data_IF_425903014037
#
_entry.id   IF_425903014037
#
_cell.length_a   1.000
_cell.length_b   1.000
_cell.length_c   1.000
_cell.angle_alpha   90.00
_cell.angle_beta   90.00
_cell.angle_gamma   90.00
#
_symmetry.space_group_name_H-M   'P 1'
#
loop_
_entity.id
_entity.type
_entity.pdbx_description
1 polymer ?
#
# COMPACT_ATOMS: atom_id res chain seq x y z
N UNK A 1 3.89 56.54 22.95
CA UNK A 1 5.20 55.38 23.38
C UNK A 1 4.90 54.58 21.93
N UNK A 2 5.84 54.57 21.23
CA UNK A 2 5.56 54.31 19.78
C UNK A 2 6.00 52.51 19.81
N UNK A 3 5.00 51.84 19.00
CA UNK A 3 4.88 50.43 19.19
C UNK A 3 5.95 49.10 19.01
N UNK A 4 7.14 49.86 19.76
CA UNK A 4 8.86 49.28 19.86
C UNK A 4 8.03 47.43 20.25
N UNK A 5 7.25 46.99 20.88
CA UNK A 5 7.13 45.61 21.05
C UNK A 5 6.43 44.82 20.07
N UNK A 6 5.69 45.54 18.94
CA UNK A 6 5.46 45.06 18.06
C UNK A 6 6.12 45.03 17.11
N UNK A 7 7.80 45.92 16.79
CA UNK A 7 8.22 45.78 15.88
C UNK A 7 9.31 44.81 16.79
N UNK A 8 9.49 44.69 17.52
CA UNK A 8 10.20 43.42 18.68
C UNK A 8 9.93 41.89 17.97
N UNK A 9 8.99 41.97 18.27
CA UNK A 9 8.26 40.75 17.87
C UNK A 9 8.14 40.52 16.43
N UNK A 10 7.93 41.13 15.36
CA UNK A 10 7.82 41.17 14.08
C UNK A 10 9.18 40.64 13.51
N UNK A 11 10.49 41.13 14.34
CA UNK A 11 12.04 41.28 13.63
C UNK A 11 12.01 39.71 14.37
N UNK A 12 11.98 39.17 15.96
CA UNK A 12 11.72 38.33 16.19
C UNK A 12 11.07 36.64 15.39
N UNK A 13 10.15 36.74 14.88
CA UNK A 13 8.98 35.91 14.16
C UNK A 13 9.87 36.06 12.63
N UNK A 14 10.24 37.11 12.33
CA UNK A 14 10.39 37.03 10.98
C UNK A 14 12.24 36.50 10.82
N UNK A 15 13.17 36.80 12.35
CA UNK A 15 14.70 35.87 12.13
C UNK A 15 14.25 34.32 12.19
N UNK A 16 13.52 33.80 13.03
CA UNK A 16 13.20 32.62 13.37
C UNK A 16 12.39 31.62 12.22
N UNK A 17 11.71 32.30 11.60
CA UNK A 17 11.07 32.09 10.29
C UNK A 17 12.49 31.84 8.81
N UNK A 18 13.15 33.19 9.09
CA UNK A 18 14.65 32.86 7.80
C UNK A 18 15.26 32.05 8.30
N UNK A 19 15.53 31.40 9.93
CA UNK A 19 16.09 30.26 10.08
C UNK A 19 15.78 28.90 9.89
N UNK A 20 14.59 28.76 10.32
CA UNK A 20 14.13 27.88 9.69
C UNK A 20 13.59 27.54 8.00
N UNK A 21 13.76 28.52 7.55
CA UNK A 21 14.31 28.27 6.04
C UNK A 21 15.36 28.23 5.67
N UNK A 22 16.62 28.80 6.34
CA UNK A 22 18.05 28.36 5.49
C UNK A 22 17.68 26.69 6.42
N UNK A 23 17.21 26.16 7.69
CA UNK A 23 18.04 24.94 7.55
C UNK A 23 17.50 24.36 6.59
N UNK A 24 16.12 24.56 6.13
CA UNK A 24 14.98 23.62 5.06
C UNK A 24 16.83 23.50 3.93
N UNK A 25 16.41 24.81 3.66
CA UNK A 25 17.40 24.82 2.30
C UNK A 25 18.61 24.16 2.36
N UNK A 26 19.74 24.57 3.36
CA UNK A 26 21.24 24.53 3.18
C UNK A 26 20.99 22.76 3.80
N UNK A 27 20.37 22.55 4.87
CA UNK A 27 20.78 21.36 5.53
C UNK A 27 20.01 19.83 5.07
N UNK A 28 18.92 20.09 5.06
CA UNK A 28 17.85 18.68 4.35
C UNK A 28 17.85 19.39 2.80
N UNK A 29 18.29 20.01 2.26
CA UNK A 29 18.58 20.23 0.27
C UNK A 29 16.81 20.21 0.23
N UNK A 30 15.88 20.87 0.51
CA UNK A 30 14.77 21.55 -0.16
C UNK A 30 15.16 22.20 -1.05
N UNK A 31 14.56 21.77 -2.35
CA UNK A 31 14.62 22.68 -3.21
C UNK A 31 13.89 24.28 -3.34
N UNK A 32 14.14 25.38 -3.77
CA UNK A 32 14.10 26.19 -3.37
C UNK A 32 12.84 27.01 -4.81
N UNK A 33 12.96 25.78 -6.12
CA UNK A 33 12.42 26.44 -6.88
C UNK A 33 11.38 25.33 -7.57
N UNK A 34 10.10 25.35 -8.22
CA UNK A 34 9.50 23.59 -8.64
C UNK A 34 10.34 23.96 -9.88
N UNK A 35 10.53 22.55 -10.20
CA UNK A 35 11.59 22.20 -11.26
C UNK A 35 13.26 21.55 -11.32
N UNK A 36 13.38 21.71 -9.74
CA UNK A 36 14.96 21.79 -9.52
C UNK A 36 14.95 19.91 -9.45
N UNK A 37 15.64 19.70 -10.92
CA UNK A 37 15.96 18.33 -11.09
C UNK A 37 17.10 17.55 -10.00
N UNK A 38 17.13 16.51 -9.41
CA UNK A 38 18.24 15.92 -8.83
C UNK A 38 18.76 15.30 -9.66
N UNK A 39 19.91 15.65 -9.47
CA UNK A 39 21.03 14.68 -10.10
C UNK A 39 20.99 12.83 -9.59
N UNK A 40 20.92 12.62 -10.24
CA UNK A 40 20.77 11.17 -10.07
C UNK A 40 21.86 10.54 -10.61
N UNK A 41 22.61 9.98 -9.66
CA UNK A 41 23.80 9.18 -10.27
C UNK A 41 23.30 7.96 -10.20
N UNK A 42 24.45 7.08 -11.33
CA UNK A 42 24.09 5.86 -11.66
C UNK A 42 25.58 5.30 -11.77
N UNK A 43 25.46 4.09 -10.59
CA UNK A 43 26.73 3.52 -10.12
C UNK A 43 26.39 1.97 -10.77
N UNK A 44 26.92 1.70 -12.27
CA UNK A 44 27.34 0.39 -12.76
C UNK A 44 28.71 -0.29 -12.71
N UNK A 45 28.38 -1.41 -11.82
CA UNK A 45 29.53 -2.41 -11.88
C UNK A 45 29.57 -3.30 -12.32
N UNK A 46 30.96 -3.50 -13.41
CA UNK A 46 31.12 -4.60 -13.93
C UNK A 46 31.63 -5.95 -14.06
N UNK A 47 31.83 -6.68 -13.88
CA UNK A 47 32.96 -7.91 -13.04
C UNK A 47 33.22 -9.03 -14.59
N UNK A 48 34.20 -8.57 -14.75
CA UNK A 48 34.88 -9.25 -15.60
C UNK A 48 35.72 -9.97 -15.68
N UNK A 49 35.59 -11.46 -15.17
CA UNK A 49 36.75 -12.28 -15.43
C UNK A 49 36.92 -13.59 -16.30
N UNK A 50 37.73 -14.24 -16.16
CA UNK A 50 38.35 -15.01 -17.20
C UNK A 50 38.87 -16.48 -16.17
N UNK A 51 37.92 -17.64 -16.44
CA UNK A 51 38.32 -18.55 -15.25
C UNK A 51 39.62 -19.47 -15.75
N UNK A 52 40.59 -20.39 -15.14
CA UNK A 52 42.08 -20.41 -15.51
C UNK A 52 41.32 -21.91 -14.93
N UNK A 53 40.20 -23.22 -15.75
CA UNK A 53 40.01 -24.42 -15.62
C UNK A 53 39.95 -24.70 -13.76
N UNK A 54 39.71 -24.22 -12.75
CA UNK A 54 38.94 -24.15 -11.70
C UNK A 54 37.99 -23.34 -11.43
N UNK A 55 36.57 -23.82 -10.58
CA UNK A 55 35.48 -22.61 -9.88
C UNK A 55 36.37 -21.71 -9.26
N UNK A 56 35.77 -21.07 -9.54
CA UNK A 56 35.83 -19.46 -9.30
C UNK A 56 34.57 -18.79 -8.07
N UNK A 57 34.71 -18.19 -7.46
CA UNK A 57 33.70 -17.50 -6.56
C UNK A 57 33.68 -16.14 -6.53
N UNK A 58 32.96 -15.13 -7.23
CA UNK A 58 32.90 -13.69 -7.54
C UNK A 58 31.91 -13.44 -6.10
N UNK A 59 32.15 -12.33 -5.36
CA UNK A 59 31.76 -11.70 -4.48
C UNK A 59 31.39 -10.17 -4.71
N UNK A 60 30.22 -9.72 -4.61
CA UNK A 60 30.32 -8.61 -5.33
C UNK A 60 29.72 -7.27 -4.04
N UNK A 61 30.35 -6.71 -3.30
CA UNK A 61 29.47 -5.77 -2.65
C UNK A 61 28.95 -4.56 -2.73
N UNK A 62 27.51 -4.78 -3.04
CA UNK A 62 27.13 -3.30 -3.80
C UNK A 62 26.99 -2.74 -2.44
N UNK A 63 26.22 -1.85 -2.17
CA UNK A 63 26.27 -0.51 -1.03
C UNK A 63 24.72 -0.98 -0.56
N UNK A 64 24.88 -1.32 0.52
CA UNK A 64 23.70 -2.01 1.55
C UNK A 64 22.70 -0.27 1.30
N UNK A 65 21.04 -1.33 1.09
CA UNK A 65 20.14 -0.04 1.23
C UNK A 65 20.05 0.62 2.34
N UNK A 66 20.21 2.10 1.93
CA UNK A 66 20.27 3.24 2.86
C UNK A 66 19.36 4.25 2.59
N UNK A 67 19.02 5.41 3.42
CA UNK A 67 17.88 6.03 3.17
C UNK A 67 17.56 6.67 1.84
N UNK A 68 18.71 6.86 1.00
CA UNK A 68 19.16 7.30 -0.46
C UNK A 68 19.37 6.32 -1.60
N UNK A 69 19.16 5.20 -1.35
CA UNK A 69 19.59 3.93 -2.44
C UNK A 69 18.81 2.78 -2.22
N UNK A 70 17.72 2.36 -3.25
CA UNK A 70 17.42 1.03 -2.79
C UNK A 70 17.50 0.04 -4.34
N UNK A 71 17.37 -0.77 -3.74
CA UNK A 71 18.55 -1.67 -4.98
C UNK A 71 17.04 -2.58 -5.47
N UNK A 72 16.77 -2.63 -6.63
CA UNK A 72 15.54 -3.24 -7.76
C UNK A 72 16.60 -3.93 -8.35
N UNK A 73 16.50 -5.14 -7.85
CA UNK A 73 17.19 -6.29 -8.91
C UNK A 73 16.22 -7.44 -10.15
N UNK A 74 15.02 -7.04 -10.44
CA UNK A 74 13.71 -6.79 -11.28
C UNK A 74 14.57 -6.15 -12.44
N UNK A 75 13.98 -6.61 -13.81
CA UNK A 75 14.39 -6.13 -14.62
C UNK A 75 13.51 -5.30 -15.45
N UNK A 76 11.79 -6.03 -15.81
CA UNK A 76 10.97 -5.74 -16.64
C UNK A 76 9.71 -5.62 -14.74
N UNK A 77 9.98 -4.21 -14.98
CA UNK A 77 8.77 -3.15 -13.65
C UNK A 77 7.01 -2.66 -14.63
N UNK A 78 6.38 -3.65 -13.93
CA UNK A 78 4.81 -3.04 -13.64
C UNK A 78 4.81 -2.06 -13.24
N UNK A 79 4.41 -0.55 -13.37
CA UNK A 79 4.12 0.34 -13.19
C UNK A 79 2.69 0.86 -12.66
N UNK A 80 2.40 1.01 -11.61
CA UNK A 80 0.94 1.03 -10.90
C UNK A 80 0.38 2.40 -9.88
N UNK A 81 -0.27 2.87 -9.90
CA UNK A 81 -0.59 4.38 -9.17
C UNK A 81 -2.29 4.68 -8.71
N UNK A 82 -2.62 5.48 -7.97
CA UNK A 82 -3.71 5.77 -7.35
C UNK A 82 -3.74 6.90 -8.89
N UNK A 83 -5.05 7.41 -8.87
CA UNK A 83 -5.69 8.53 -9.70
C UNK A 83 -4.87 9.52 -9.60
N UNK A 84 -4.20 10.18 -8.64
CA UNK A 84 -3.49 11.48 -8.65
C UNK A 84 -2.04 11.39 -8.91
N UNK A 85 -1.01 10.17 -9.60
CA UNK A 85 -0.40 10.18 -10.08
C UNK A 85 0.01 9.60 -11.12
N UNK A 86 -1.59 9.04 -12.01
CA UNK A 86 -1.77 8.45 -13.39
C UNK A 86 -0.67 9.50 -14.40
N UNK A 87 -0.31 10.59 -14.33
CA UNK A 87 0.21 11.46 -15.36
C UNK A 87 1.47 11.19 -15.15
N UNK A 88 2.09 10.80 -14.20
CA UNK A 88 3.39 10.68 -13.57
C UNK A 88 3.82 9.58 -14.02
N UNK A 89 3.18 8.54 -14.60
CA UNK A 89 4.09 7.22 -15.15
C UNK A 89 4.68 7.18 -16.32
N UNK A 90 4.13 7.97 -17.57
CA UNK A 90 5.30 7.94 -18.28
C UNK A 90 6.72 9.04 -18.31
N UNK A 91 7.09 9.64 -17.41
CA UNK A 91 8.15 10.06 -16.34
C UNK A 91 8.72 9.27 -16.13
N UNK A 92 8.25 8.32 -15.30
CA UNK A 92 9.03 7.60 -14.06
C UNK A 92 8.75 6.22 -14.91
N UNK A 93 8.43 5.91 -16.06
CA UNK A 93 8.63 4.96 -17.39
C UNK A 93 10.04 5.20 -17.82
N UNK A 94 10.25 6.64 -18.30
CA UNK A 94 11.56 7.08 -19.36
C UNK A 94 12.77 6.80 -17.94
N UNK A 95 12.68 6.87 -16.60
CA UNK A 95 13.58 6.92 -15.46
C UNK A 95 14.23 5.39 -15.43
N UNK A 96 13.73 4.65 -15.32
CA UNK A 96 13.22 3.33 -15.25
C UNK A 96 14.53 2.83 -16.58
N UNK A 97 14.05 3.29 -17.87
CA UNK A 97 14.74 2.96 -18.89
C UNK A 97 15.89 3.71 -19.18
N UNK A 98 15.89 4.33 -18.80
CA UNK A 98 17.82 4.99 -18.82
C UNK A 98 18.19 4.58 -17.74
N UNK A 99 17.61 3.82 -16.39
CA UNK A 99 18.63 3.03 -15.54
C UNK A 99 18.60 1.25 -15.84
N UNK A 100 18.27 0.73 -16.94
CA UNK A 100 18.27 -0.13 -17.67
C UNK A 100 17.60 -1.46 -17.58
N UNK A 101 16.17 -0.45 -16.80
CA UNK A 101 14.92 -1.44 -16.66
C UNK A 101 13.44 -1.64 -17.92
N UNK A 102 13.15 -2.12 -17.86
CA UNK A 102 12.17 -2.29 -18.75
C UNK A 102 10.85 -1.90 -18.05
N UNK A 103 10.57 -0.54 -18.50
CA UNK A 103 8.94 -0.32 -17.77
C UNK A 103 7.60 -0.59 -18.55
N UNK A 104 6.90 -1.32 -18.14
CA UNK A 104 5.09 -1.48 -18.70
C UNK A 104 4.18 -0.97 -17.31
N UNK A 105 3.68 -0.07 -18.54
CA UNK A 105 2.79 0.68 -17.30
C UNK A 105 1.11 0.31 -17.70
N UNK A 106 1.12 -0.42 -16.38
CA UNK A 106 -0.19 -0.83 -15.84
C UNK A 106 -1.47 0.10 -15.72
N UNK A 107 -1.01 1.03 -15.07
CA UNK A 107 -1.80 2.68 -15.41
C UNK A 107 -2.58 2.59 -13.73
N UNK A 108 -3.85 2.69 -13.77
CA UNK A 108 -4.44 3.19 -12.37
C UNK A 108 -4.49 1.55 -11.85
N UNK A 109 -4.65 1.54 -10.69
CA UNK A 109 -5.59 1.02 -9.49
C UNK A 109 -6.64 1.50 -8.46
N UNK A 110 -7.11 0.97 -8.01
CA UNK A 110 -8.16 1.30 -6.40
C UNK A 110 -8.06 0.01 -5.73
N UNK A 111 -8.60 0.50 -4.28
CA UNK A 111 -8.23 -0.28 -3.65
C UNK A 111 -8.86 -1.47 -3.42
N UNK A 112 -10.41 -1.71 -4.10
CA UNK A 112 -10.94 -2.51 -5.00
C UNK A 112 -10.84 -3.44 -5.90
N UNK A 113 -10.21 -2.67 -7.23
CA UNK A 113 -9.63 -3.02 -8.30
C UNK A 113 -8.30 -3.23 -8.97
N UNK A 114 -8.21 -4.33 -9.03
CA UNK A 114 -6.40 -4.68 -9.55
C UNK A 114 -6.38 -5.00 -10.58
N UNK A 115 -7.61 -5.04 -11.50
CA UNK A 115 -7.19 -5.95 -13.33
C UNK A 115 -6.37 -5.09 -13.98
N UNK A 116 -5.73 -4.14 -13.15
CA UNK A 116 -4.80 -3.73 -14.63
C UNK A 116 -3.29 -4.17 -14.00
N UNK A 117 -3.17 -4.85 -13.09
CA UNK A 117 -2.08 -5.30 -12.36
C UNK A 117 -2.28 -6.29 -13.10
N UNK A 118 -3.51 -6.99 -13.28
CA UNK A 118 -3.53 -8.46 -13.75
C UNK A 118 -2.82 -8.55 -15.08
N UNK A 119 -4.15 -7.98 -15.63
CA UNK A 119 -3.29 -7.45 -17.19
C UNK A 119 -2.12 -7.73 -17.83
N UNK A 120 -0.81 -7.11 -17.09
CA UNK A 120 0.34 -7.03 -17.41
C UNK A 120 1.41 -7.74 -16.58
N UNK A 121 0.46 -8.74 -15.71
CA UNK A 121 1.28 -9.34 -15.03
C UNK A 121 2.91 -10.37 -15.47
N UNK A 122 2.26 -10.84 -16.36
CA UNK A 122 3.16 -11.80 -17.45
C UNK A 122 4.00 -11.02 -18.22
N UNK A 123 4.44 -10.32 -18.10
CA UNK A 123 4.96 -9.36 -18.84
C UNK A 123 5.94 -8.65 -18.04
N UNK A 124 5.85 -8.68 -16.69
CA UNK A 124 6.91 -7.62 -15.63
C UNK A 124 7.10 -9.10 -14.34
N UNK A 125 8.43 -8.49 -13.93
CA UNK A 125 9.16 -9.53 -12.74
C UNK A 125 8.69 -8.71 -11.75
N UNK A 126 8.54 -7.60 -11.20
CA UNK A 126 7.55 -6.88 -10.21
C UNK A 126 7.03 -5.95 -10.68
N UNK A 127 6.28 -5.42 -9.52
CA UNK A 127 5.50 -4.20 -9.32
C UNK A 127 6.38 -3.21 -8.87
N UNK A 128 5.84 -1.78 -9.38
CA UNK A 128 6.39 -0.13 -8.70
C UNK A 128 5.00 0.29 -8.78
N UNK A 129 4.76 0.21 -7.33
CA UNK A 129 3.23 1.38 -7.20
C UNK A 129 4.54 2.42 -6.69
N UNK A 130 3.52 3.93 -6.92
CA UNK A 130 4.27 5.22 -6.79
C UNK A 130 2.35 5.68 -6.25
N UNK A 131 2.82 6.10 -4.99
CA UNK A 131 1.91 7.13 -4.18
C UNK A 131 1.99 6.39 -2.93
N UNK A 132 1.46 7.54 -1.70
CA UNK A 132 1.49 6.68 -0.72
C UNK A 132 0.69 6.17 0.22
N UNK A 133 1.31 5.35 1.12
CA UNK A 133 0.06 4.19 1.92
C UNK A 133 0.11 2.88 1.28
N UNK A 134 0.29 1.69 1.90
CA UNK A 134 0.52 0.72 1.65
C UNK A 134 -0.69 0.06 1.18
N UNK A 135 -2.26 0.52 1.83
CA UNK A 135 -2.93 -0.24 1.09
C UNK A 135 -2.94 -1.00 -0.11
N UNK A 136 -3.37 -0.14 -1.04
CA UNK A 136 -3.26 -0.63 -3.02
C UNK A 136 -2.01 -1.49 -2.78
N UNK A 137 -0.65 -1.38 -2.74
CA UNK A 137 0.60 -2.17 -2.81
C UNK A 137 0.07 -3.72 -2.68
N UNK A 138 -0.53 -4.01 -1.08
CA UNK A 138 -0.76 -4.98 -0.59
C UNK A 138 -2.01 -5.53 -1.01
N UNK A 139 -3.48 -4.92 -1.82
CA UNK A 139 -3.79 -5.71 -2.87
C UNK A 139 -3.62 -6.37 -3.72
N UNK A 140 -2.56 -6.02 -4.26
CA UNK A 140 -1.54 -6.65 -5.43
C UNK A 140 -1.48 -8.24 -4.94
N UNK A 141 -1.59 -8.49 -3.69
CA UNK A 141 -1.44 -9.90 -3.94
C UNK A 141 0.27 -10.50 -3.22
N UNK A 142 0.80 -11.78 -3.48
CA UNK A 142 1.81 -12.17 -3.38
C UNK A 142 3.01 -11.96 -4.49
N UNK A 143 2.56 -10.88 -5.00
CA UNK A 143 3.27 -10.57 -6.37
C UNK A 143 4.48 -9.31 -5.64
N UNK A 144 6.12 -9.84 -6.15
CA UNK A 144 6.89 -9.05 -5.76
C UNK A 144 6.59 -7.67 -6.07
N UNK A 145 6.47 -6.61 -5.29
CA UNK A 145 5.90 -5.52 -5.23
C UNK A 145 6.58 -4.20 -4.36
N UNK A 146 7.14 -3.25 -4.78
CA UNK A 146 8.07 -2.09 -4.32
C UNK A 146 7.18 -1.35 -4.43
N UNK A 147 6.90 -0.01 -3.47
CA UNK A 147 5.93 1.38 -3.23
C UNK A 147 7.36 2.47 -3.53
N UNK A 148 7.03 3.55 -4.45
CA UNK A 148 7.55 4.85 -4.11
C UNK A 148 6.95 5.85 -3.11
N UNK A 149 7.08 5.91 -2.34
CA UNK A 149 6.96 6.72 -1.27
C UNK A 149 6.71 8.20 -1.55
N UNK A 150 6.43 9.05 -2.35
CA UNK A 150 6.39 10.33 -2.81
C UNK A 150 6.45 11.45 -1.96
N UNK A 151 5.82 11.27 -0.34
CA UNK A 151 6.23 12.09 0.25
C UNK A 151 7.65 11.73 1.19
N UNK A 152 8.14 10.63 1.38
CA UNK A 152 9.00 10.27 1.68
C UNK A 152 10.44 10.05 0.61
N UNK A 153 9.94 10.38 -0.67
CA UNK A 153 11.00 10.03 -1.67
C UNK A 153 11.52 8.64 -1.68
N UNK A 154 11.43 7.93 -1.32
CA UNK A 154 11.79 6.36 -0.69
C UNK A 154 10.99 5.14 -1.19
N UNK A 155 12.09 4.46 -2.26
CA UNK A 155 11.15 2.73 -2.67
C UNK A 155 11.62 2.14 -1.34
N UNK A 156 10.73 1.17 -1.39
CA UNK A 156 10.47 -0.04 -0.36
C UNK A 156 10.08 -0.72 -0.61
N UNK A 157 10.40 -1.84 -0.53
CA UNK A 157 9.36 -3.79 -0.54
C UNK A 157 8.47 -3.92 0.03
N UNK A 158 7.13 -4.01 -0.33
CA UNK A 158 6.11 -4.40 0.64
C UNK A 158 6.40 -5.91 1.16
N UNK A 159 6.51 -5.88 2.55
CA UNK A 159 5.84 -6.75 3.16
C UNK A 159 4.70 -8.14 3.14
N UNK A 160 4.23 -8.22 2.18
CA UNK A 160 3.06 -8.91 2.22
C UNK A 160 2.81 -10.17 3.17
N UNK A 161 3.63 -10.83 3.80
CA UNK A 161 3.88 -12.01 4.66
C UNK A 161 2.89 -11.25 6.00
N UNK A 162 3.61 -10.05 6.32
CA UNK A 162 2.90 -9.73 7.44
C UNK A 162 1.47 -9.14 6.89
N UNK A 163 0.69 -9.09 6.24
CA UNK A 163 -0.55 -9.07 5.64
C UNK A 163 -0.78 -10.28 6.19
N UNK A 164 -0.49 -11.49 5.13
CA UNK A 164 -1.10 -12.72 5.07
C UNK A 164 -1.28 -13.11 6.68
N UNK A 165 -0.32 -12.89 7.84
CA UNK A 165 -0.15 -13.47 9.31
C UNK A 165 -1.53 -12.94 9.66
N UNK A 166 -2.06 -11.89 9.50
CA UNK A 166 -2.98 -10.89 10.11
C UNK A 166 -4.06 -11.60 9.42
N UNK A 167 -4.52 -11.83 8.18
CA UNK A 167 -5.38 -12.79 7.82
C UNK A 167 -6.09 -13.97 8.16
N UNK A 168 -4.56 -14.95 8.68
CA UNK A 168 -4.31 -16.15 9.03
C UNK A 168 -4.88 -15.97 10.54
N UNK A 169 -4.51 -14.59 11.22
CA UNK A 169 -4.83 -14.57 12.42
C UNK A 169 -6.37 -14.22 12.61
N UNK A 170 -6.80 -13.45 12.09
CA UNK A 170 -8.37 -13.42 11.96
C UNK A 170 -9.33 -14.20 11.37
N UNK A 171 -8.94 -15.43 10.53
CA UNK A 171 -9.48 -16.57 9.99
C UNK A 171 -9.36 -17.43 11.76
N UNK A 172 -8.17 -17.95 12.02
CA UNK A 172 -8.52 -18.40 12.98
C UNK A 172 -9.44 -18.06 14.23
N UNK A 173 -9.34 -16.53 14.78
CA UNK A 173 -10.05 -15.68 15.49
C UNK A 173 -11.59 -16.38 15.62
N UNK A 174 -12.09 -16.32 14.04
CA UNK A 174 -13.26 -16.19 13.96
C UNK A 174 -14.39 -18.16 13.67
N UNK A 175 -13.04 -18.65 13.75
CA UNK A 175 -13.67 -19.85 13.40
C UNK A 175 -14.20 -20.88 14.26
N UNK A 176 -14.48 -19.85 15.61
CA UNK A 176 -15.21 -20.52 16.69
C UNK A 176 -16.45 -19.52 16.89
N UNK A 177 -16.74 -18.74 16.03
CA UNK A 177 -18.22 -17.93 15.70
C UNK A 177 -19.35 -18.64 15.64
N UNK A 178 -20.38 -19.05 16.20
CA UNK A 178 -21.61 -19.11 16.06
C UNK A 178 -22.46 -18.50 15.35
N UNK A 179 -22.77 -17.25 15.77
CA UNK A 179 -23.24 -16.63 15.34
C UNK A 179 -22.37 -15.20 14.47
N UNK A 180 -23.06 -14.76 13.32
CA UNK A 180 -22.45 -14.11 11.65
C UNK A 180 -23.24 -12.91 11.69
N UNK A 181 -22.80 -11.50 11.89
CA UNK A 181 -23.14 -10.61 11.40
C UNK A 181 -22.51 -10.27 9.41
N UNK A 182 -23.31 -10.28 8.57
CA UNK A 182 -22.85 -10.11 6.95
C UNK A 182 -22.89 -8.60 6.85
N UNK A 183 -21.91 -7.83 6.72
CA UNK A 183 -22.15 -6.34 6.38
C UNK A 183 -22.47 -6.13 5.25
N UNK A 184 -23.19 -5.37 4.84
CA UNK A 184 -24.13 -4.41 3.62
C UNK A 184 -24.07 -2.91 3.70
N UNK A 185 -23.23 -2.75 2.85
CA UNK A 185 -23.43 -0.91 2.91
C UNK A 185 -24.36 -0.64 1.42
N UNK A 186 -24.84 0.57 2.02
CA UNK A 186 -25.95 1.11 1.08
C UNK A 186 -25.22 1.97 -0.08
N UNK A 187 -24.00 2.20 0.28
CA UNK A 187 -23.12 3.23 -0.64
C UNK A 187 -23.25 2.60 -1.82
N UNK A 188 -23.70 3.38 -3.62
CA UNK A 188 -23.72 2.95 -4.12
C UNK A 188 -22.30 2.46 -5.23
N UNK A 189 -21.90 1.27 -5.39
CA UNK A 189 -20.59 0.93 -6.28
C UNK A 189 -20.16 0.14 -4.91
N UNK A 190 -21.01 -0.35 -3.21
CA UNK A 190 -20.25 -1.10 -2.20
C UNK A 190 -21.55 -1.81 -2.02
N UNK A 191 -22.88 -1.87 -2.45
CA UNK A 191 -23.94 -2.20 -1.95
C UNK A 191 -23.62 -4.06 -2.76
N UNK A 192 -23.41 -4.58 -1.76
CA UNK A 192 -23.32 -6.45 -2.46
C UNK A 192 -24.61 -6.99 -2.00
N UNK A 193 -25.54 -6.42 -1.28
CA UNK A 193 -26.86 -7.55 -0.37
C UNK A 193 -27.23 -8.47 -1.47
N UNK A 194 -27.76 -8.29 -3.04
CA UNK A 194 -28.08 -9.64 -3.87
C UNK A 194 -27.75 -10.41 -4.51
N UNK A 195 -25.86 -10.35 -3.67
CA UNK A 195 -25.22 -11.46 -4.41
C UNK A 195 -24.47 -12.04 -3.50
N UNK A 196 -23.27 -11.26 -3.24
CA UNK A 196 -22.15 -11.82 -2.48
C UNK A 196 -22.26 -11.89 -0.83
N UNK A 197 -23.70 -11.20 -0.35
CA UNK A 197 -24.16 -11.11 1.13
C UNK A 197 -25.01 -12.27 1.62
N UNK A 198 -25.99 -12.95 0.72
CA UNK A 198 -27.12 -13.68 0.50
C UNK A 198 -26.45 -15.17 0.47
N UNK A 199 -25.02 -15.29 -0.84
CA UNK A 199 -24.63 -15.90 -1.01
C UNK A 199 -23.70 -16.71 0.68
N UNK A 200 -23.40 -15.40 1.13
CA UNK A 200 -22.39 -16.15 2.53
C UNK A 200 -23.14 -16.23 3.67
N UNK A 201 -24.59 -15.92 3.72
CA UNK A 201 -25.62 -16.10 4.83
C UNK A 201 -25.82 -17.41 4.17
N UNK A 202 -26.15 -17.95 3.21
CA UNK A 202 -26.81 -19.08 3.07
C UNK A 202 -25.03 -20.40 3.48
N UNK A 203 -23.93 -20.41 2.77
CA UNK A 203 -23.48 -21.05 3.40
C UNK A 203 -23.07 -21.24 4.93
N UNK A 204 -22.95 -20.23 5.42
CA UNK A 204 -22.68 -19.82 7.02
C UNK A 204 -23.96 -20.74 7.63
N UNK A 205 -25.21 -20.74 6.86
CA UNK A 205 -26.36 -21.46 7.80
C UNK A 205 -26.23 -22.79 7.26
N UNK A 206 -25.95 -23.31 6.07
CA UNK A 206 -25.58 -24.36 5.82
C UNK A 206 -24.67 -25.25 6.13
N UNK A 207 -23.96 -24.72 7.10
CA UNK A 207 -22.65 -25.03 7.97
C UNK A 207 -23.70 -25.24 9.64
N UNK A 208 -24.88 -24.98 9.92
CA UNK A 208 -25.40 -25.35 11.22
C UNK A 208 -25.15 -23.41 12.16
N UNK A 209 -24.66 -22.88 11.51
CA UNK A 209 -24.12 -21.84 12.30
C UNK A 209 -24.88 -20.52 11.58
N UNK A 210 -25.48 -19.83 12.87
CA UNK A 210 -26.56 -18.86 12.72
C UNK A 210 -25.88 -17.16 11.44
N UNK A 211 -26.47 -16.81 10.97
CA UNK A 211 -26.06 -15.70 10.44
C UNK A 211 -27.23 -14.85 9.65
N UNK A 212 -27.04 -13.50 10.02
CA UNK A 212 -27.38 -12.75 9.16
C UNK A 212 -27.24 -11.05 8.69
N UNK A 213 -27.55 -10.67 7.81
CA UNK A 213 -27.51 -9.34 6.78
C UNK A 213 -27.92 -8.21 7.83
N UNK A 214 -26.96 -7.31 8.11
CA UNK A 214 -26.60 -6.07 8.38
C UNK A 214 -26.46 -5.00 7.42
N UNK A 215 -27.55 -4.04 7.06
CA UNK A 215 -27.51 -3.25 6.12
C UNK A 215 -27.36 -1.50 6.74
N UNK A 216 -26.71 -0.98 6.15
CA UNK A 216 -26.37 0.44 6.65
C UNK A 216 -25.61 0.99 6.00
N UNK A 217 -25.33 2.59 6.10
CA UNK A 217 -24.69 3.08 5.32
C UNK A 217 -23.55 3.46 5.61
N UNK A 218 -22.95 3.62 6.77
CA UNK A 218 -21.51 4.07 7.13
C UNK A 218 -21.26 2.53 8.49
N UNK A 219 -19.89 2.24 7.94
CA UNK A 219 -19.84 0.98 8.95
C UNK A 219 -18.45 1.07 9.64
N UNK A 220 -18.59 1.37 11.02
CA UNK A 220 -17.25 1.11 11.89
C UNK A 220 -17.62 1.29 13.18
N UNK A 221 -16.84 1.26 14.02
CA UNK A 221 -16.83 0.87 15.36
C UNK A 221 -18.31 1.05 16.43
N UNK A 222 -18.44 2.66 16.32
CA UNK A 222 -19.61 2.72 16.90
C UNK A 222 -20.82 2.36 16.03
N UNK A 223 -21.28 2.36 14.83
CA UNK A 223 -22.19 1.98 14.31
C UNK A 223 -22.34 0.53 14.51
N UNK A 224 -21.67 -0.32 14.50
CA UNK A 224 -21.31 -1.90 15.38
C UNK A 224 -21.60 -1.96 16.49
N UNK A 225 -21.56 -1.14 17.50
CA UNK A 225 -21.88 -1.49 19.34
C UNK A 225 -23.05 -1.87 19.29
N UNK A 226 -23.32 -2.79 20.21
CA UNK A 226 -24.41 -3.34 20.20
C UNK A 226 -25.33 -4.45 19.19
N UNK A 227 -24.20 -4.44 18.29
CA UNK A 227 -24.66 -5.94 17.09
C UNK A 227 -24.09 -7.20 17.87
N UNK A 228 -25.09 -7.86 18.27
CA UNK A 228 -24.80 -9.23 18.86
C UNK A 228 -25.09 -10.13 17.86
N UNK A 229 -23.08 -10.53 17.58
CA UNK A 229 -22.90 -11.39 16.29
C UNK A 229 -21.21 -11.96 16.97
N UNK A 230 -20.69 -13.03 17.27
CA UNK A 230 -19.56 -13.28 17.20
C UNK A 230 -18.51 -12.70 16.33
N UNK A 231 -19.06 -12.96 15.18
CA UNK A 231 -17.56 -12.31 14.15
C UNK A 231 -18.92 -11.41 12.74
N UNK A 232 -18.06 -10.92 12.19
CA UNK A 232 -18.10 -9.65 11.19
C UNK A 232 -17.84 -10.54 9.72
N UNK A 233 -18.62 -10.39 8.41
CA UNK A 233 -18.43 -10.37 7.23
C UNK A 233 -18.32 -9.43 6.35
N UNK A 234 -16.85 -8.43 6.16
CA UNK A 234 -17.29 -7.79 5.55
C UNK A 234 -17.34 -7.68 3.97
N UNK A 235 -18.33 -7.33 3.46
CA UNK A 235 -18.97 -7.26 1.57
C UNK A 235 -19.14 -5.94 1.29
N UNK A 236 -18.54 -5.04 1.91
CA UNK A 236 -18.90 -3.58 2.07
C UNK A 236 -17.28 -2.98 0.62
N UNK A 237 -16.75 -1.97 1.36
CA UNK A 237 -15.27 -1.65 0.68
C UNK A 237 -14.25 -2.58 1.48
N UNK A 238 -13.63 -2.87 0.81
CA UNK A 238 -12.61 -3.85 1.17
C UNK A 238 -11.73 -3.16 2.76
N UNK A 239 -11.27 -2.03 2.17
CA UNK A 239 -10.80 -1.25 3.06
C UNK A 239 -10.76 -1.38 4.81
N UNK A 240 -12.22 -1.40 4.70
CA UNK A 240 -13.30 -1.49 6.49
C UNK A 240 -12.77 -3.14 7.23
N UNK A 241 -11.69 -2.21 7.74
CA UNK A 241 -11.19 -3.84 8.94
C UNK A 241 -9.35 -4.31 8.31
N UNK A 242 -9.27 -3.62 7.52
CA UNK A 242 -8.04 -3.48 6.79
C UNK A 242 -6.76 -2.34 7.35
N UNK A 243 -7.67 -1.07 6.86
CA UNK A 243 -6.59 -0.16 7.30
C UNK A 243 -7.18 0.41 8.90
N UNK A 244 -6.08 1.09 9.25
CA UNK A 244 -5.83 1.40 10.77
C UNK A 244 -7.02 2.34 11.18
N UNK A 245 -7.47 3.08 10.17
CA UNK A 245 -8.65 3.76 10.69
C UNK A 245 -10.22 3.31 11.11
N UNK A 246 -10.50 2.14 10.29
CA UNK A 246 -11.97 1.61 10.63
C UNK A 246 -11.27 -0.39 11.26
N UNK A 247 -11.75 -0.22 12.38
CA UNK A 247 -11.48 -1.57 12.93
C UNK A 247 -12.59 -2.79 12.70
N UNK A 248 -12.80 -3.53 12.46
CA UNK A 248 -13.72 -4.59 12.53
C UNK A 248 -13.36 -5.44 13.76
N UNK A 249 -14.72 -5.69 14.71
CA UNK A 249 -14.80 -6.22 15.87
C UNK A 249 -14.73 -8.11 14.64
N UNK A 250 -14.04 -8.79 15.69
CA UNK A 250 -13.44 -10.09 15.26
C UNK A 250 -13.82 -9.90 13.56
N UNK A 251 -13.04 -9.68 12.51
CA UNK A 251 -13.12 -9.70 11.67
C UNK A 251 -13.26 -11.48 10.88
N UNK A 252 -14.30 -11.84 10.19
CA UNK A 252 -14.60 -13.36 9.44
C UNK A 252 -13.54 -13.02 8.07
N UNK A 253 -12.66 -13.10 7.71
CA UNK A 253 -12.27 -13.33 6.75
C UNK A 253 -12.00 -14.46 5.99
N UNK A 254 -12.02 -14.36 4.71
CA UNK A 254 -12.50 -15.82 4.00
C UNK A 254 -13.42 -16.88 4.44
N UNK A 255 -14.70 -16.72 4.53
CA UNK A 255 -15.55 -17.49 5.14
C UNK A 255 -15.25 -18.53 4.98
N UNK A 256 -15.05 -19.30 3.46
CA UNK A 256 -14.82 -20.86 3.55
C UNK A 256 -14.22 -20.79 4.42
N UNK A 257 -12.94 -20.90 4.84
CA UNK A 257 -11.67 -21.23 5.54
C UNK A 257 -11.93 -21.16 6.90
N UNK A 258 -12.73 -19.80 6.96
CA UNK A 258 -13.37 -19.68 8.49
C UNK A 258 -14.73 -21.38 9.06
N UNK A 259 -14.94 -21.53 8.40
CA UNK A 259 -16.06 -22.89 8.37
C UNK A 259 -15.44 -24.22 8.18
N UNK A 260 -14.14 -23.92 7.23
CA UNK A 260 -13.51 -25.45 7.20
C UNK A 260 -13.18 -26.03 8.46
N UNK A 261 -13.04 -27.41 8.69
CA UNK A 261 -13.20 -28.09 10.05
C UNK A 261 -14.44 -27.88 10.82
N UNK A 262 -15.05 -27.22 10.59
CA UNK A 262 -16.82 -27.39 11.20
C UNK A 262 -17.74 -28.43 10.53
#
# INVERSE_FOLDING_TARGET
MLNRHLYILCATLFFAGLGLFLYKAVYLGFPLMPGQKTDVWEVEVKINFSASGRPVKALLYVPRTSADFSIINEKRIGLLTTIQHLSALPEVKLLLERAGKQAVIGGQVLGCWFDNADKIEGQVDAFLYIGSGKFHPLGIGNRKIYTLDIEKMKVEEVDTAALERRRYANIYNAKNARSFAVLVTTKKGQNQLLGKAEEIKSMIKERGRDAFILVMNEINDTTLLGVKADAFVNTACPRIGLDDAEKLPRPAEDVEKVLADS
#
